data_IF_156196695468
#
_entry.id   IF_156196695468
#
_cell.length_a   1.000
_cell.length_b   1.000
_cell.length_c   1.000
_cell.angle_alpha   90.00
_cell.angle_beta   90.00
_cell.angle_gamma   90.00
#
_symmetry.space_group_name_H-M   'P 1'
#
loop_
_entity.id
_entity.type
_entity.pdbx_description
1 polymer ?
#
# COMPACT_ATOMS: atom_id res chain seq x y z
N UNK A 1 2.67 20.92 -9.40
CA UNK A 1 3.33 19.41 -9.70
C UNK A 1 3.28 18.87 -7.82
N UNK A 2 4.77 19.26 -8.23
CA UNK A 2 5.02 18.34 -6.69
C UNK A 2 5.02 19.13 -5.63
N UNK A 3 4.45 20.12 -5.13
CA UNK A 3 3.86 21.04 -3.92
C UNK A 3 2.45 20.20 -3.57
N UNK A 4 2.04 19.63 -5.00
CA UNK A 4 0.09 19.35 -4.81
C UNK A 4 0.37 17.87 -4.16
N UNK A 5 1.19 17.38 -4.60
CA UNK A 5 1.69 16.13 -4.36
C UNK A 5 2.01 16.07 -3.07
N UNK A 6 3.08 16.62 -3.00
CA UNK A 6 3.35 17.05 -1.08
C UNK A 6 2.64 16.90 0.01
N UNK A 7 1.62 17.64 -0.31
CA UNK A 7 0.15 18.38 0.16
C UNK A 7 -0.56 17.49 0.37
N UNK A 8 -0.64 16.88 -0.54
CA UNK A 8 -1.72 15.37 -0.34
C UNK A 8 -1.06 14.31 0.45
N UNK A 9 -0.21 13.80 0.45
CA UNK A 9 0.96 13.36 1.28
C UNK A 9 0.68 13.23 2.29
N UNK A 10 1.20 14.94 2.96
CA UNK A 10 1.21 15.31 4.40
C UNK A 10 -0.13 14.89 4.99
N UNK A 11 -1.43 15.60 4.28
CA UNK A 11 -2.32 15.53 4.26
C UNK A 11 -2.89 14.00 5.01
N UNK A 12 -2.02 13.03 4.40
CA UNK A 12 -2.64 11.57 4.72
C UNK A 12 -1.31 11.17 5.72
N UNK A 13 -0.76 12.09 6.49
CA UNK A 13 0.23 11.78 7.22
C UNK A 13 1.38 10.58 6.67
N UNK A 14 1.52 10.87 5.25
CA UNK A 14 2.79 9.69 4.82
C UNK A 14 3.61 11.07 4.05
N UNK A 15 4.88 9.95 3.40
CA UNK A 15 5.64 10.85 2.76
C UNK A 15 4.98 10.82 1.13
N UNK A 16 5.44 11.20 0.13
CA UNK A 16 5.18 11.00 -1.11
C UNK A 16 5.68 10.10 -1.75
N UNK A 17 6.54 9.22 -1.14
CA UNK A 17 6.82 7.76 -1.39
C UNK A 17 5.91 6.90 -0.90
N UNK A 18 5.41 6.86 0.84
CA UNK A 18 4.39 6.09 0.92
C UNK A 18 3.43 6.46 0.48
N UNK A 19 3.31 7.47 -0.13
CA UNK A 19 1.83 7.77 -0.75
C UNK A 19 1.77 7.03 -2.10
N UNK A 20 2.92 6.99 -2.86
CA UNK A 20 3.03 6.00 -4.22
C UNK A 20 2.70 4.81 -4.08
N UNK A 21 3.63 4.30 -2.71
CA UNK A 21 3.31 2.41 -2.66
C UNK A 21 2.84 2.37 -2.28
N UNK A 22 1.76 3.32 -1.11
CA UNK A 22 0.32 2.71 -0.58
C UNK A 22 -0.73 2.74 -2.42
N UNK A 23 -0.59 3.38 -3.15
CA UNK A 23 -0.93 3.66 -4.33
C UNK A 23 -1.31 2.58 -5.48
N UNK A 24 0.26 1.79 -5.47
CA UNK A 24 0.90 0.71 -6.59
C UNK A 24 0.50 -0.45 -5.43
N UNK A 25 0.32 -0.60 -4.00
CA UNK A 25 -0.04 -1.74 -3.55
C UNK A 25 -1.77 -2.15 -3.56
N UNK A 26 -2.57 -1.05 -3.75
CA UNK A 26 -4.02 -1.21 -3.57
C UNK A 26 -3.90 -1.53 -5.09
N UNK A 27 -3.24 -0.58 -6.11
CA UNK A 27 -3.74 -1.20 -7.67
C UNK A 27 -3.49 -2.34 -7.95
N UNK A 28 -2.12 -2.95 -7.49
CA UNK A 28 -1.69 -4.67 -7.87
C UNK A 28 -2.79 -5.56 -7.13
N UNK A 29 -3.75 -4.74 -5.82
CA UNK A 29 -4.22 -5.73 -5.22
C UNK A 29 -5.53 -5.98 -6.13
N UNK A 30 -6.11 -4.84 -6.51
CA UNK A 30 -7.57 -4.52 -7.70
C UNK A 30 -7.26 -5.46 -8.72
N UNK A 31 -5.65 -5.34 -9.37
CA UNK A 31 -5.68 -6.15 -10.54
C UNK A 31 -5.41 -7.65 -10.46
N UNK A 32 -5.27 -8.07 -8.90
CA UNK A 32 -5.23 -9.30 -8.55
C UNK A 32 -3.82 -9.85 -8.71
N UNK A 33 -2.76 -8.79 -8.58
CA UNK A 33 -1.32 -9.21 -9.10
C UNK A 33 -0.31 -9.16 -7.84
N UNK A 34 -1.37 -9.40 -6.52
CA UNK A 34 -0.20 -9.51 -5.13
C UNK A 34 0.03 -10.74 -4.83
N UNK A 35 1.33 -10.75 -4.57
CA UNK A 35 2.00 -12.16 -4.46
C UNK A 35 1.19 -13.19 -3.48
N UNK A 36 0.80 -14.40 -3.97
CA UNK A 36 -0.32 -15.31 -3.45
C UNK A 36 1.34 -15.96 -2.11
N UNK A 37 0.28 -15.51 -0.40
CA UNK A 37 1.43 -16.11 0.13
C UNK A 37 1.26 -17.79 0.72
N UNK A 38 3.26 -17.91 -0.02
CA UNK A 38 3.60 -19.39 -0.09
C UNK A 38 4.10 -19.66 1.01
N UNK A 39 3.70 -20.30 1.67
CA UNK A 39 4.00 -21.10 2.94
C UNK A 39 5.36 -20.74 3.58
N UNK A 40 5.90 -20.59 2.65
CA UNK A 40 7.43 -19.94 3.02
C UNK A 40 7.99 -18.52 3.75
N UNK A 41 6.91 -17.55 3.21
CA UNK A 41 6.94 -16.54 3.50
C UNK A 41 5.96 -15.99 4.51
N UNK A 42 6.75 -16.81 6.09
CA UNK A 42 6.02 -16.26 7.18
C UNK A 42 6.78 -15.15 7.85
N UNK A 43 6.36 -13.74 7.49
CA UNK A 43 6.52 -12.18 7.95
C UNK A 43 5.45 -11.64 7.59
N UNK A 44 4.63 -11.24 8.49
CA UNK A 44 3.70 -9.92 8.73
C UNK A 44 2.38 -10.33 7.23
N UNK A 45 1.53 -10.65 8.24
CA UNK A 45 0.24 -9.98 7.90
C UNK A 45 -0.93 -10.65 8.68
N UNK A 46 -1.16 -10.33 10.07
CA UNK A 46 -2.56 -11.02 10.38
C UNK A 46 -3.11 -9.51 10.68
N UNK A 47 -4.40 -9.91 10.45
CA UNK A 47 -5.46 -8.46 10.03
C UNK A 47 -5.78 -7.49 8.77
N UNK A 48 -6.78 -8.76 8.17
CA UNK A 48 -8.27 -8.44 7.41
C UNK A 48 -9.02 -9.86 6.60
N UNK A 49 -9.37 -10.46 8.10
CA UNK A 49 -10.69 -10.83 7.90
C UNK A 49 -11.40 -11.40 9.10
N UNK A 50 -11.90 -10.23 9.86
CA UNK A 50 -13.05 -10.09 10.56
C UNK A 50 -14.01 -9.13 10.32
N UNK A 51 -15.10 -9.48 9.35
CA UNK A 51 -16.08 -9.16 9.13
C UNK A 51 -17.07 -8.37 8.33
#
# INVERSE_FOLDING_TARGET
MLSALQRWADDEFRSVNGQIEYLLHDALRKAGRLPSKTPDDSGSDADDKAK
#
